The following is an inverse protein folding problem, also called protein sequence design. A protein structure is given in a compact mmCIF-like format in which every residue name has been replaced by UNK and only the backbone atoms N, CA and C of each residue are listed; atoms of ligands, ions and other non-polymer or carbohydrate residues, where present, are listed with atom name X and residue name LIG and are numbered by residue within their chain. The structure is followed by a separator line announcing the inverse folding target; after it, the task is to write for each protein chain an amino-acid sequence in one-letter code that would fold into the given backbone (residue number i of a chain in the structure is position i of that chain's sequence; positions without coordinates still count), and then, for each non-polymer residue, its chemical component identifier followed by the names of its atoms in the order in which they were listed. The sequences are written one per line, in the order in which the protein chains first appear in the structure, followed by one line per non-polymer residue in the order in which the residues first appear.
data_IF_093205658831
#
_entry.id   IF_093205658831
#
_cell.length_a   1.000
_cell.length_b   1.000
_cell.length_c   1.000
_cell.angle_alpha   90.00
_cell.angle_beta   90.00
_cell.angle_gamma   90.00
#
_symmetry.space_group_name_H-M   'P 1'
#
loop_
_entity.id
_entity.type
_entity.pdbx_description
1 polymer ?
#
# COMPACT_ATOMS: atom_id res chain seq x y z
N UNK A 1 39.36 -22.99 -21.27
CA UNK A 1 38.74 -21.57 -21.62
C UNK A 1 38.72 -20.76 -19.69
N UNK A 2 39.01 -20.96 -19.07
CA UNK A 2 39.49 -20.33 -17.94
C UNK A 2 41.03 -19.42 -17.71
N UNK A 3 41.76 -20.80 -18.27
CA UNK A 3 43.22 -20.11 -18.28
C UNK A 3 43.59 -19.06 -19.16
N UNK A 4 43.06 -18.46 -20.22
CA UNK A 4 43.25 -16.98 -20.93
C UNK A 4 42.90 -15.85 -20.73
N UNK A 5 41.89 -16.30 -19.31
CA UNK A 5 41.60 -14.51 -18.68
C UNK A 5 42.59 -14.53 -17.77
N UNK A 6 43.66 -14.51 -17.44
CA UNK A 6 44.47 -14.04 -16.35
C UNK A 6 45.71 -13.24 -17.06
N UNK A 7 45.93 -13.17 -18.39
CA UNK A 7 46.94 -12.87 -19.05
C UNK A 7 47.47 -11.41 -19.35
N UNK A 8 45.89 -10.89 -19.13
CA UNK A 8 45.89 -9.16 -19.49
C UNK A 8 45.95 -8.89 -18.22
N UNK A 9 46.65 -7.53 -18.30
CA UNK A 9 46.37 -6.65 -17.48
C UNK A 9 44.60 -5.84 -16.95
N UNK A 10 45.04 -5.06 -15.90
CA UNK A 10 43.94 -4.14 -15.73
C UNK A 10 42.86 -3.87 -16.93
N UNK A 11 43.32 -3.75 -17.55
CA UNK A 11 43.00 -2.11 -19.06
C UNK A 11 42.86 -2.96 -19.74
N UNK A 12 43.17 -4.64 -20.01
CA UNK A 12 42.54 -5.52 -21.12
C UNK A 12 41.03 -6.46 -20.80
N UNK A 13 40.81 -6.57 -19.38
CA UNK A 13 39.62 -6.57 -18.84
C UNK A 13 38.63 -5.52 -18.91
N UNK A 14 38.98 -4.19 -18.77
CA UNK A 14 37.95 -3.05 -18.64
C UNK A 14 37.91 -2.72 -19.84
N UNK A 15 38.58 -2.88 -21.15
CA UNK A 15 37.97 -3.06 -22.64
C UNK A 15 37.71 -3.77 -22.87
N UNK A 16 37.68 -5.07 -22.20
CA UNK A 16 36.80 -6.48 -23.10
C UNK A 16 35.38 -6.39 -22.19
N UNK A 17 35.42 -5.49 -20.82
CA UNK A 17 33.89 -5.38 -20.84
C UNK A 17 33.10 -4.56 -20.95
N UNK A 18 33.85 -3.34 -21.24
CA UNK A 18 33.01 -2.11 -21.88
C UNK A 18 32.45 -2.65 -23.22
N UNK A 19 33.69 -3.23 -24.50
CA UNK A 19 32.86 -4.17 -25.72
C UNK A 19 31.33 -4.96 -25.38
N UNK A 20 31.44 -5.77 -23.87
CA UNK A 20 30.16 -6.67 -23.46
C UNK A 20 29.42 -5.63 -23.65
N UNK A 21 29.37 -4.55 -22.80
CA UNK A 21 28.39 -4.08 -22.35
C UNK A 21 27.84 -2.85 -23.34
N UNK A 22 28.54 -2.26 -24.27
CA UNK A 22 28.35 -1.86 -25.49
C UNK A 22 27.16 -2.48 -26.40
N UNK A 23 27.43 -4.24 -26.61
CA UNK A 23 26.55 -4.74 -27.16
C UNK A 23 25.17 -5.15 -25.99
N UNK A 24 25.42 -5.41 -24.69
CA UNK A 24 23.94 -5.55 -23.77
C UNK A 24 23.08 -4.27 -24.00
N UNK A 25 23.48 -2.89 -24.20
CA UNK A 25 22.69 -1.42 -24.59
C UNK A 25 22.43 -2.01 -25.49
N UNK A 26 22.83 -2.37 -26.82
CA UNK A 26 22.24 -2.42 -28.09
C UNK A 26 21.09 -3.57 -28.60
N UNK A 27 21.48 -4.33 -27.77
CA UNK A 27 20.25 -5.68 -27.64
C UNK A 27 19.36 -4.68 -26.89
N UNK A 28 19.49 -4.14 -25.49
CA UNK A 28 18.31 -3.02 -24.24
C UNK A 28 17.40 -2.44 -25.92
N UNK A 29 18.10 -1.28 -26.34
CA UNK A 29 17.96 -0.86 -27.56
C UNK A 29 17.04 -1.19 -28.24
N UNK A 30 17.24 -2.38 -28.86
CA UNK A 30 16.28 -3.35 -29.72
C UNK A 30 15.17 -3.87 -29.29
N UNK A 31 15.32 -4.13 -27.80
CA UNK A 31 14.23 -5.01 -27.43
C UNK A 31 13.42 -4.63 -26.96
N UNK A 32 13.42 -2.76 -26.17
CA UNK A 32 12.74 -2.51 -25.37
C UNK A 32 11.80 -1.07 -26.10
N UNK A 33 10.85 -1.99 -26.78
CA UNK A 33 9.98 -0.75 -27.63
C UNK A 33 8.74 -0.26 -27.58
N UNK A 34 7.82 -0.16 -28.58
CA UNK A 34 6.34 -0.01 -28.44
C UNK A 34 5.85 -1.40 -28.59
N UNK A 35 6.43 -2.20 -29.36
CA UNK A 35 5.96 -3.89 -29.48
C UNK A 35 6.12 -4.42 -28.16
N UNK A 36 7.24 -4.26 -27.49
CA UNK A 36 7.32 -5.19 -26.47
C UNK A 36 6.80 -4.57 -25.37
N UNK A 37 6.80 -3.42 -24.90
CA UNK A 37 5.33 -2.90 -23.92
C UNK A 37 4.18 -3.10 -24.55
N UNK A 38 3.46 -2.96 -25.77
CA UNK A 38 2.33 -3.80 -26.03
C UNK A 38 2.00 -4.89 -25.96
N UNK A 39 3.00 -5.92 -26.65
CA UNK A 39 2.98 -7.28 -25.50
C UNK A 39 3.20 -7.67 -24.27
N UNK A 40 4.29 -6.88 -23.58
CA UNK A 40 3.80 -7.16 -21.83
C UNK A 40 2.18 -6.86 -21.46
N UNK A 41 1.91 -5.58 -21.88
CA UNK A 41 0.51 -5.65 -20.95
C UNK A 41 -0.29 -6.29 -21.74
N UNK A 42 -0.83 -6.67 -22.93
CA UNK A 42 -1.89 -7.08 -23.74
C UNK A 42 -1.85 -8.32 -23.68
N UNK A 43 -0.66 -9.08 -23.83
CA UNK A 43 -0.43 -10.65 -23.98
C UNK A 43 -0.01 -11.18 -22.64
N UNK A 44 1.62 -10.59 -22.09
CA UNK A 44 2.22 -11.87 -20.73
C UNK A 44 1.53 -10.94 -19.65
N UNK A 45 0.82 -9.96 -19.35
CA UNK A 45 0.86 -9.41 -18.19
C UNK A 45 -1.16 -10.46 -18.09
N UNK A 46 -1.23 -9.96 -19.18
CA UNK A 46 -3.58 -10.40 -19.27
C UNK A 46 -3.57 -12.20 -19.07
N UNK A 47 -1.96 -13.07 -19.43
CA UNK A 47 -2.34 -14.37 -19.01
C UNK A 47 -1.38 -15.27 -17.93
N UNK A 48 -0.87 -13.87 -17.08
CA UNK A 48 0.22 -14.09 -16.06
C UNK A 48 -0.54 -13.91 -14.72
N UNK A 49 -2.22 -14.24 -14.46
CA UNK A 49 -2.78 -13.91 -13.50
C UNK A 49 -2.55 -15.42 -12.35
N UNK A 50 -1.67 -16.13 -12.52
CA UNK A 50 -1.44 -17.46 -11.32
C UNK A 50 0.16 -16.41 -11.13
N UNK A 51 0.65 -15.98 -11.71
CA UNK A 51 2.08 -15.41 -11.63
C UNK A 51 2.16 -14.08 -11.37
N UNK A 52 1.38 -13.21 -10.61
CA UNK A 52 0.98 -11.83 -11.61
C UNK A 52 2.30 -10.89 -10.52
N UNK A 53 2.57 -11.37 -9.46
CA UNK A 53 3.68 -10.87 -8.59
C UNK A 53 5.26 -11.00 -9.77
N UNK A 54 5.56 -12.16 -10.04
CA UNK A 54 6.74 -12.34 -11.17
C UNK A 54 6.70 -11.50 -12.29
N UNK A 55 5.09 -11.66 -12.83
CA UNK A 55 4.91 -10.83 -14.13
C UNK A 55 5.29 -9.80 -13.77
N UNK A 56 4.93 -8.91 -13.15
CA UNK A 56 5.14 -7.45 -12.82
C UNK A 56 6.71 -7.14 -12.48
N UNK A 57 7.02 -8.02 -11.81
CA UNK A 57 8.64 -7.64 -11.45
C UNK A 57 9.77 -7.70 -12.58
N UNK A 58 9.69 -8.44 -13.44
CA UNK A 58 10.03 -8.18 -14.86
C UNK A 58 10.56 -6.89 -15.48
N UNK A 59 9.56 -6.09 -15.78
CA UNK A 59 9.69 -4.67 -16.02
C UNK A 59 10.70 -3.82 -15.19
N UNK A 60 10.51 -4.11 -14.17
CA UNK A 60 11.62 -3.67 -12.94
C UNK A 60 12.89 -4.05 -13.11
N UNK A 61 12.61 -5.27 -13.50
CA UNK A 61 13.84 -6.20 -13.65
C UNK A 61 15.47 -4.95 -14.91
N UNK A 62 14.07 -5.08 -15.66
CA UNK A 62 14.75 -4.56 -17.09
C UNK A 62 15.10 -2.74 -16.98
N UNK A 63 14.32 -2.33 -16.32
CA UNK A 63 14.41 -0.90 -15.72
C UNK A 63 16.02 -0.48 -15.11
N UNK A 64 15.93 -1.55 -14.38
CA UNK A 64 17.85 -1.74 -13.04
C UNK A 64 18.72 -2.08 -14.46
N UNK A 65 18.64 -3.07 -14.79
CA UNK A 65 19.49 -3.59 -16.16
C UNK A 65 19.96 -2.49 -16.95
N UNK A 66 19.11 -1.86 -17.20
CA UNK A 66 19.39 -0.55 -17.99
C UNK A 66 20.14 0.56 -17.39
N UNK A 67 19.60 0.94 -15.78
CA UNK A 67 20.41 1.68 -15.08
C UNK A 67 21.80 0.40 -14.40
N UNK A 68 21.83 -0.12 -14.26
CA UNK A 68 23.03 -0.88 -14.14
C UNK A 68 23.95 -0.82 -15.62
N UNK A 69 24.01 -1.27 -16.75
CA UNK A 69 24.37 -0.65 -17.54
C UNK A 69 25.21 0.63 -18.37
N UNK A 70 24.26 1.52 -17.99
CA UNK A 70 24.55 2.57 -17.77
C UNK A 70 26.06 3.28 -16.89
N UNK A 71 25.67 2.53 -15.45
CA UNK A 71 26.75 2.74 -14.34
C UNK A 71 27.72 2.16 -15.03
N UNK A 72 27.96 1.05 -15.31
CA UNK A 72 29.17 0.52 -15.42
C UNK A 72 30.06 0.81 -16.78
N UNK A 73 29.13 1.26 -17.71
CA UNK A 73 30.01 1.91 -18.82
C UNK A 73 30.65 2.82 -18.95
N UNK A 74 29.81 3.74 -17.51
CA UNK A 74 30.37 5.15 -16.75
C UNK A 74 31.78 4.54 -16.39
N UNK A 75 31.48 3.71 -15.77
CA UNK A 75 32.76 3.41 -14.72
C UNK A 75 33.95 2.94 -15.79
N UNK A 76 33.49 2.05 -16.66
CA UNK A 76 34.55 1.43 -17.53
C UNK A 76 35.08 2.49 -19.01
N UNK A 77 34.24 3.37 -18.73
CA UNK A 77 34.78 4.83 -19.73
C UNK A 77 35.96 5.56 -19.05
N UNK A 78 36.03 5.84 -17.86
CA UNK A 78 36.96 6.27 -16.49
C UNK A 78 38.26 5.47 -17.37
N UNK A 79 38.10 4.46 -16.69
CA UNK A 79 39.10 3.11 -16.58
C UNK A 79 40.20 3.56 -18.34
N UNK A 80 39.15 3.29 -19.14
CA UNK A 80 39.79 3.73 -20.36
C UNK A 80 39.88 5.28 -20.70
N UNK A 81 39.74 5.82 -20.13
CA UNK A 81 40.28 7.30 -20.69
C UNK A 81 39.20 7.96 -21.65
N UNK A 82 38.22 7.26 -21.80
CA UNK A 82 36.82 7.83 -22.70
C UNK A 82 36.18 9.31 -22.24
N UNK A 83 36.36 9.94 -22.85
CA UNK A 83 35.67 11.31 -22.17
C UNK A 83 33.94 11.73 -22.75
N UNK A 84 33.86 11.04 -24.44
CA UNK A 84 32.26 10.96 -24.56
C UNK A 84 31.62 9.89 -24.35
N UNK A 85 30.48 9.55 -24.50
CA UNK A 85 29.54 8.65 -24.57
C UNK A 85 29.54 7.74 -25.77
N UNK A 86 29.70 6.89 -26.51
CA UNK A 86 28.99 6.24 -26.97
C UNK A 86 27.58 6.89 -27.96
N UNK A 87 27.57 6.85 -29.17
CA UNK A 87 26.85 7.12 -29.67
C UNK A 87 25.76 6.35 -29.72
N UNK A 88 24.42 6.44 -28.96
CA UNK A 88 23.42 5.48 -28.83
C UNK A 88 22.28 6.20 -29.44
N UNK A 89 20.99 5.42 -29.43
CA UNK A 89 19.70 5.93 -29.65
C UNK A 89 19.09 6.08 -28.33
N UNK A 90 18.50 7.31 -27.80
CA UNK A 90 17.42 7.44 -26.85
C UNK A 90 16.34 6.85 -26.63
N UNK A 91 15.70 5.79 -25.60
CA UNK A 91 14.84 5.06 -25.70
C UNK A 91 13.61 6.06 -24.98
N UNK A 92 12.14 6.45 -26.06
CA UNK A 92 10.94 7.10 -25.33
C UNK A 92 9.88 6.08 -26.25
N UNK A 93 9.38 5.62 -25.15
CA UNK A 93 8.07 4.37 -24.83
C UNK A 93 7.12 4.78 -24.17
N UNK A 94 5.86 4.95 -24.67
CA UNK A 94 4.78 5.27 -23.68
C UNK A 94 3.51 4.72 -24.26
N UNK A 95 2.81 3.40 -23.14
CA UNK A 95 1.56 2.72 -23.72
C UNK A 95 0.89 3.01 -22.49
N UNK A 96 -0.51 2.84 -22.56
CA UNK A 96 -1.41 2.90 -21.38
C UNK A 96 -2.67 1.61 -21.65
N UNK A 97 -3.21 1.47 -20.94
CA UNK A 97 -4.46 0.55 -20.68
C UNK A 97 -5.53 0.43 -19.61
N UNK A 98 -6.29 -0.21 -19.26
CA UNK A 98 -7.47 0.32 -18.30
C UNK A 98 -6.73 -0.47 -16.58
N UNK A 99 -5.71 -1.17 -16.69
CA UNK A 99 -5.30 -2.02 -15.91
C UNK A 99 -3.84 -1.62 -15.54
N UNK A 100 -3.00 -0.57 -17.04
CA UNK A 100 -1.42 -0.43 -16.37
C UNK A 100 -1.26 0.65 -17.50
N UNK A 101 0.11 1.72 -16.85
CA UNK A 101 0.60 2.34 -18.15
C UNK A 101 2.52 1.87 -17.79
N UNK A 102 2.65 2.77 -18.59
CA UNK A 102 4.60 3.03 -18.43
C UNK A 102 4.72 4.02 -19.56
N UNK A 103 5.31 4.67 -18.72
CA UNK A 103 6.43 5.92 -19.48
C UNK A 103 7.52 5.59 -19.07
N UNK A 104 8.48 5.40 -20.27
CA UNK A 104 10.34 5.13 -20.44
C UNK A 104 10.52 6.38 -20.76
N UNK A 105 11.57 7.08 -20.54
CA UNK A 105 12.17 7.33 -21.36
C UNK A 105 13.83 7.91 -21.07
N UNK A 106 15.19 7.88 -21.67
CA UNK A 106 16.10 8.42 -21.51
C UNK A 106 17.15 9.49 -21.85
N UNK A 107 17.72 10.41 -20.58
CA UNK A 107 18.35 11.55 -20.77
C UNK A 107 19.67 11.09 -20.75
N UNK A 108 20.51 11.66 -21.68
CA UNK A 108 22.17 12.07 -21.86
C UNK A 108 22.23 12.83 -20.63
N UNK A 109 23.05 12.45 -19.56
CA UNK A 109 23.46 13.32 -18.24
C UNK A 109 25.04 13.49 -17.97
N UNK A 110 25.40 14.34 -17.90
CA UNK A 110 26.90 14.44 -17.11
C UNK A 110 26.41 14.19 -15.71
N UNK A 111 26.64 13.24 -14.74
CA UNK A 111 26.86 13.37 -13.57
C UNK A 111 27.92 12.84 -12.34
N UNK A 112 27.68 12.96 -11.17
CA UNK A 112 28.49 12.25 -10.43
C UNK A 112 28.04 10.89 -10.48
N UNK A 113 28.64 9.81 -10.60
CA UNK A 113 28.12 7.70 -10.01
C UNK A 113 28.70 8.09 -8.26
N UNK A 114 27.89 7.28 -7.03
CA UNK A 114 28.19 7.27 -6.06
C UNK A 114 29.59 6.91 -5.97
N UNK A 115 30.58 6.81 -4.96
CA UNK A 115 31.36 6.47 -4.69
C UNK A 115 32.62 7.17 -5.66
N UNK A 116 32.26 8.10 -6.52
CA UNK A 116 33.45 9.16 -7.06
C UNK A 116 33.25 10.71 -7.23
N UNK A 117 34.16 10.97 -7.33
CA UNK A 117 34.22 12.40 -6.95
C UNK A 117 34.28 13.48 -8.40
N UNK A 118 34.55 12.54 -9.91
CA UNK A 118 34.61 13.15 -10.85
C UNK A 118 33.13 13.11 -11.58
N UNK A 119 32.58 13.63 -12.60
CA UNK A 119 31.59 13.70 -13.70
C UNK A 119 31.70 12.87 -14.73
N UNK A 120 31.15 12.80 -14.96
CA UNK A 120 31.09 11.41 -16.30
C UNK A 120 29.85 11.37 -17.06
N UNK A 121 30.02 11.52 -18.28
CA UNK A 121 28.67 11.38 -19.43
C UNK A 121 28.05 9.82 -19.25
N UNK A 122 26.59 10.07 -19.05
CA UNK A 122 25.82 8.34 -18.96
C UNK A 122 24.79 8.87 -19.45
N UNK A 123 23.86 7.73 -19.55
CA UNK A 123 22.30 7.75 -20.09
C UNK A 123 21.78 7.82 -18.48
N UNK A 124 20.70 8.51 -18.18
CA UNK A 124 20.34 8.17 -17.43
C UNK A 124 18.51 7.82 -17.88
N UNK A 125 18.00 6.93 -17.24
CA UNK A 125 16.88 5.97 -17.92
C UNK A 125 16.20 6.53 -16.24
N UNK A 126 14.54 6.63 -17.31
CA UNK A 126 13.96 7.07 -15.76
C UNK A 126 12.20 6.10 -16.40
N UNK A 127 11.64 5.83 -15.75
CA UNK A 127 10.03 4.83 -15.62
C UNK A 127 8.79 5.47 -14.56
N UNK A 128 8.17 5.77 -15.22
CA UNK A 128 6.97 5.49 -14.74
C UNK A 128 6.13 4.41 -14.91
N UNK A 129 5.62 3.69 -13.87
CA UNK A 129 4.45 2.41 -14.00
C UNK A 129 3.77 2.33 -13.12
N UNK A 130 2.68 2.05 -13.08
CA UNK A 130 1.62 1.55 -12.93
C UNK A 130 1.05 0.75 -13.12
N UNK A 131 0.79 -0.79 -12.44
CA UNK A 131 0.33 -1.58 -13.28
C UNK A 131 -0.85 -2.37 -12.03
N UNK A 132 -2.48 -2.76 -12.15
CA UNK A 132 -3.31 -3.42 -11.67
C UNK A 132 -3.40 -4.24 -12.20
N UNK A 133 -3.75 -5.53 -10.80
CA UNK A 133 -4.35 -6.87 -11.18
C UNK A 133 -6.04 -6.98 -12.09
N UNK A 134 -5.98 -7.45 -13.28
CA UNK A 134 -7.30 -7.74 -13.62
C UNK A 134 -8.16 -8.61 -12.54
N UNK A 135 -9.41 -8.28 -12.52
CA UNK A 135 -10.39 -9.03 -11.98
C UNK A 135 -9.50 -10.49 -11.61
N UNK A 136 -9.62 -11.56 -12.73
CA UNK A 136 -9.14 -12.97 -12.72
C UNK A 136 -7.88 -12.93 -11.97
N UNK A 137 -6.97 -12.25 -12.09
CA UNK A 137 -5.37 -12.11 -11.26
C UNK A 137 -5.82 -11.94 -9.94
N UNK A 138 -6.84 -11.22 -9.68
CA UNK A 138 -7.09 -10.66 -8.34
C UNK A 138 -7.75 -11.71 -7.16
N UNK A 139 -8.95 -12.29 -7.88
CA UNK A 139 -9.21 -13.85 -7.28
C UNK A 139 -8.11 -15.12 -7.76
N UNK A 140 -7.42 -15.03 -8.63
CA UNK A 140 -6.42 -16.37 -8.05
C UNK A 140 -5.22 -16.26 -7.20
N UNK A 141 -5.04 -14.23 -6.88
CA UNK A 141 -4.10 -14.48 -5.86
C UNK A 141 -4.87 -14.25 -4.59
N UNK A 142 -6.59 -14.18 -4.18
CA UNK A 142 -6.77 -14.59 -3.32
C UNK A 142 -7.27 -15.90 -3.21
N UNK A 143 -7.37 -16.72 -3.98
CA UNK A 143 -7.82 -18.43 -4.12
C UNK A 143 -5.93 -18.59 -3.22
N UNK A 144 -5.06 -18.19 -3.84
CA UNK A 144 -3.22 -18.93 -3.37
C UNK A 144 -3.79 -18.03 -1.57
N UNK A 145 -4.18 -16.94 -1.41
CA UNK A 145 -3.96 -16.79 -0.33
C UNK A 145 -4.73 -17.88 0.82
N UNK A 146 -6.00 -17.78 0.21
CA UNK A 146 -6.87 -18.56 1.46
C UNK A 146 -6.33 -20.59 1.44
N UNK A 147 -5.77 -21.01 0.08
CA UNK A 147 -5.11 -22.24 0.64
C UNK A 147 -3.63 -21.81 1.22
N UNK A 148 -3.10 -20.77 1.52
CA UNK A 148 -2.12 -20.62 2.61
C UNK A 148 -2.29 -20.12 4.07
N UNK A 149 -3.67 -19.96 4.52
CA UNK A 149 -3.72 -19.22 5.21
C UNK A 149 -2.94 -17.64 5.66
N UNK A 150 -2.68 -16.99 4.38
CA UNK A 150 -1.91 -16.52 4.52
C UNK A 150 -2.52 -14.69 3.93
N UNK A 151 -2.27 -13.39 4.12
CA UNK A 151 -2.76 -12.33 3.50
C UNK A 151 -2.29 -12.54 2.41
N UNK A 152 -3.16 -11.37 1.22
CA UNK A 152 -2.50 -11.24 0.35
C UNK A 152 -1.07 -9.91 0.28
N UNK A 153 0.09 -10.33 -0.30
CA UNK A 153 0.86 -9.66 -0.03
C UNK A 153 2.02 -9.91 -0.43
N UNK A 154 3.11 -9.23 -0.86
CA UNK A 154 4.81 -9.43 -0.96
C UNK A 154 5.42 -9.93 0.48
N UNK A 155 4.89 -9.87 1.13
CA UNK A 155 5.54 -10.71 2.70
C UNK A 155 4.07 -11.38 3.31
N UNK A 156 4.07 -12.80 3.12
CA UNK A 156 3.49 -13.01 3.63
C UNK A 156 3.27 -13.61 4.91
N UNK A 157 2.06 -12.76 5.69
CA UNK A 157 2.04 -12.24 6.71
C UNK A 157 1.17 -13.60 7.01
N UNK A 158 1.50 -13.83 8.41
CA UNK A 158 0.68 -15.84 8.39
C UNK A 158 -0.40 -15.36 9.52
N UNK A 159 -1.37 -15.34 9.50
CA UNK A 159 -2.34 -14.97 10.20
C UNK A 159 -2.80 -13.75 10.76
N UNK A 160 -3.66 -12.91 10.57
CA UNK A 160 -4.41 -11.46 11.21
C UNK A 160 -4.32 -11.97 12.77
N UNK A 161 -4.00 -12.48 13.46
CA UNK A 161 -3.80 -12.62 14.70
C UNK A 161 -3.12 -11.92 15.89
N UNK A 162 -3.52 -11.07 16.84
CA UNK A 162 -2.77 -10.10 17.40
C UNK A 162 -1.46 -10.50 17.92
N UNK A 163 -0.41 -9.59 17.77
CA UNK A 163 0.73 -9.90 18.94
C UNK A 163 0.59 -10.36 20.49
N UNK A 164 0.97 -10.36 20.90
CA UNK A 164 1.09 -10.36 22.60
C UNK A 164 1.37 -9.20 23.21
N UNK A 165 1.63 -7.95 22.50
CA UNK A 165 1.70 -7.10 22.88
C UNK A 165 0.33 -6.31 22.43
N UNK A 166 -0.23 -6.89 21.44
CA UNK A 166 -1.79 -6.07 21.19
C UNK A 166 -2.58 -6.58 22.16
N UNK A 167 -2.12 -7.49 22.33
CA UNK A 167 -3.77 -9.02 23.08
C UNK A 167 -3.05 -8.05 24.88
N UNK A 168 -1.98 -7.50 25.50
CA UNK A 168 -1.85 -7.28 26.41
C UNK A 168 -2.51 -5.68 26.67
N UNK A 169 -2.80 -4.93 25.65
CA UNK A 169 -3.43 -3.62 25.43
C UNK A 169 -4.76 -3.65 25.15
N UNK A 170 -5.08 -4.47 24.68
CA UNK A 170 -6.66 -4.77 24.83
C UNK A 170 -6.88 -5.06 25.95
N UNK A 171 -5.96 -6.04 26.81
CA UNK A 171 -6.69 -7.09 27.81
C UNK A 171 -6.58 -5.56 28.90
N UNK A 172 -5.65 -4.68 28.81
CA UNK A 172 -5.83 -3.25 30.07
C UNK A 172 -6.61 -2.27 29.31
N UNK A 173 -7.41 -2.29 28.43
CA UNK A 173 -8.40 -1.40 28.00
C UNK A 173 -9.83 -2.19 28.42
N UNK A 174 -10.29 -1.49 29.64
CA UNK A 174 -11.80 -2.31 30.08
C UNK A 174 -12.60 -2.12 29.36
N UNK A 175 -13.10 -0.81 28.27
CA UNK A 175 -14.16 -1.02 27.01
C UNK A 175 -13.60 -1.86 26.24
N UNK A 176 -12.86 -1.87 25.87
CA UNK A 176 -12.86 -3.00 24.40
C UNK A 176 -12.95 -4.50 25.12
N UNK A 177 -12.28 -4.67 26.15
CA UNK A 177 -12.76 -6.12 27.00
C UNK A 177 -14.05 -5.89 27.39
N UNK A 178 -15.04 -5.26 27.17
CA UNK A 178 -16.42 -5.13 27.74
C UNK A 178 -16.84 -5.69 26.07
N UNK A 179 -16.84 -4.76 25.28
CA UNK A 179 -17.27 -5.45 24.30
C UNK A 179 -16.97 -6.72 23.48
N UNK A 180 -15.61 -7.01 23.50
CA UNK A 180 -15.23 -8.80 23.64
C UNK A 180 -16.29 -9.09 24.39
N UNK A 181 -16.66 -9.28 25.88
CA UNK A 181 -17.08 -9.96 26.41
C UNK A 181 -18.45 -9.98 25.71
N UNK A 182 -19.44 -8.67 25.80
CA UNK A 182 -20.65 -9.31 25.03
C UNK A 182 -20.63 -10.13 23.87
N UNK A 183 -19.82 -9.72 23.12
CA UNK A 183 -19.86 -10.84 22.01
C UNK A 183 -19.83 -12.34 22.52
N UNK A 184 -18.54 -12.81 23.27
CA UNK A 184 -18.43 -14.34 23.72
C UNK A 184 -19.57 -14.93 24.55
N UNK A 185 -20.31 -13.98 25.54
CA UNK A 185 -21.10 -13.84 26.22
C UNK A 185 -22.51 -14.59 25.37
N UNK A 186 -22.74 -13.65 24.18
CA UNK A 186 -23.79 -14.03 23.46
C UNK A 186 -23.56 -15.41 22.34
N UNK A 187 -22.68 -16.02 22.53
CA UNK A 187 -22.32 -16.87 21.50
C UNK A 187 -21.73 -18.02 21.98
N UNK A 188 -21.89 -18.07 23.29
CA UNK A 188 -22.13 -19.10 24.93
C UNK A 188 -20.11 -19.44 24.91
N UNK A 189 -19.24 -18.34 24.66
CA UNK A 189 -17.79 -18.33 25.02
C UNK A 189 -16.85 -18.26 23.99
N UNK A 190 -17.05 -17.85 23.15
CA UNK A 190 -16.34 -18.25 21.42
C UNK A 190 -17.29 -17.42 20.55
N UNK A 191 -16.99 -16.81 19.60
CA UNK A 191 -17.82 -16.70 18.30
C UNK A 191 -16.63 -16.80 17.24
N UNK A 192 -17.33 -17.51 16.17
CA UNK A 192 -16.51 -18.15 15.17
C UNK A 192 -17.51 -17.31 13.71
N UNK A 193 -16.92 -15.93 12.99
CA UNK A 193 -17.09 -15.16 12.22
C UNK A 193 -16.73 -15.97 11.02
N UNK A 194 -17.11 -15.24 9.91
CA UNK A 194 -16.67 -14.65 8.64
C UNK A 194 -16.95 -13.62 7.82
N UNK A 195 -15.84 -13.43 6.87
CA UNK A 195 -16.74 -11.68 6.16
C UNK A 195 -16.28 -12.27 4.42
N UNK A 196 -17.14 -12.70 4.08
CA UNK A 196 -17.26 -13.39 2.73
C UNK A 196 -17.26 -12.13 1.46
N UNK A 197 -16.71 -11.98 0.68
CA UNK A 197 -16.54 -11.36 -0.64
C UNK A 197 -17.22 -12.56 -1.57
N UNK A 198 -18.23 -12.03 -2.09
CA UNK A 198 -19.00 -12.62 -3.23
C UNK A 198 -18.88 -11.69 -5.15
N UNK A 199 -18.54 -12.36 -5.97
CA UNK A 199 -18.71 -12.04 -7.03
C UNK A 199 -20.30 -12.43 -7.57
N UNK A 200 -21.22 -11.17 -7.30
CA UNK A 200 -22.75 -11.15 -7.41
C UNK A 200 -23.27 -11.82 -8.57
N UNK A 201 -22.28 -11.36 -9.93
CA UNK A 201 -22.66 -11.68 -11.48
C UNK A 201 -22.78 -13.49 -11.73
N UNK A 202 -21.41 -13.79 -10.99
CA UNK A 202 -20.97 -15.19 -11.19
C UNK A 202 -21.64 -16.34 -9.86
N UNK A 203 -21.82 -15.76 -8.62
CA UNK A 203 -22.20 -16.42 -7.70
C UNK A 203 -20.76 -16.89 -7.34
N UNK A 204 -19.77 -16.75 -7.32
CA UNK A 204 -18.28 -16.99 -6.85
C UNK A 204 -18.09 -16.72 -5.62
N UNK A 205 -17.78 -17.06 -4.78
CA UNK A 205 -16.99 -16.30 -3.93
C UNK A 205 -15.53 -16.68 -3.60
N UNK A 206 -15.01 -15.45 -3.69
CA UNK A 206 -14.14 -14.59 -4.19
C UNK A 206 -12.62 -15.01 -3.04
N UNK A 207 -13.31 -14.41 -1.75
CA UNK A 207 -12.33 -14.03 -0.67
C UNK A 207 -12.98 -14.58 0.50
N UNK A 208 -12.66 -15.21 1.26
CA UNK A 208 -12.95 -15.68 2.81
C UNK A 208 -12.30 -15.04 4.14
N UNK A 209 -12.40 -14.61 4.42
CA UNK A 209 -11.96 -14.15 6.21
C UNK A 209 -12.57 -14.82 7.07
N UNK A 210 -12.30 -15.91 7.81
CA UNK A 210 -12.39 -16.57 9.17
C UNK A 210 -12.08 -15.26 10.02
N UNK A 211 -13.03 -15.27 11.26
CA UNK A 211 -13.08 -14.16 11.83
C UNK A 211 -13.31 -15.55 13.53
N UNK A 212 -12.47 -15.37 14.12
CA UNK A 212 -12.31 -15.95 16.11
C UNK A 212 -12.42 -15.13 17.17
N UNK A 213 -13.23 -15.04 17.76
CA UNK A 213 -12.73 -14.55 19.43
C UNK A 213 -13.31 -15.68 20.12
N UNK A 214 -12.27 -15.07 21.45
CA UNK A 214 -12.23 -16.17 22.86
C UNK A 214 -11.37 -15.57 23.48
N UNK A 215 -11.17 -16.21 24.77
CA UNK A 215 -10.59 -15.18 25.81
C UNK A 215 -8.98 -15.61 25.39
N UNK A 216 -8.09 -16.28 24.55
CA UNK A 216 -7.06 -16.79 24.33
C UNK A 216 -6.52 -15.94 23.46
N UNK A 217 -6.90 -15.81 22.12
CA UNK A 217 -6.70 -14.80 21.03
C UNK A 217 -7.22 -13.16 21.09
N UNK A 218 -8.43 -13.22 21.40
CA UNK A 218 -8.83 -11.88 21.80
C UNK A 218 -10.26 -12.23 20.12
N UNK A 219 -9.11 -11.14 19.00
CA UNK A 219 -9.80 -11.13 17.86
C UNK A 219 -8.61 -11.86 17.26
N UNK A 220 -8.73 -13.26 16.64
CA UNK A 220 -7.82 -13.65 15.51
C UNK A 220 -8.68 -13.83 13.95
N UNK A 221 -7.91 -13.26 13.01
CA UNK A 221 -8.41 -13.48 11.50
C UNK A 221 -7.63 -14.12 10.95
N UNK A 222 -8.22 -14.92 9.76
CA UNK A 222 -7.24 -15.51 9.16
C UNK A 222 -7.91 -16.24 7.30
N UNK A 223 -7.58 -16.16 6.52
CA UNK A 223 -8.09 -16.23 5.39
C UNK A 223 -8.13 -17.84 4.76
N UNK A 224 -9.63 -18.45 4.61
CA UNK A 224 -9.50 -19.08 4.58
C UNK A 224 -10.82 -20.38 3.39
N UNK A 225 -10.19 -21.08 2.93
CA UNK A 225 -11.17 -21.70 1.91
C UNK A 225 -12.50 -22.03 2.27
N UNK A 226 -13.47 -22.01 1.84
CA UNK A 226 -14.76 -22.55 2.19
C UNK A 226 -15.19 -23.46 2.68
N UNK A 227 -14.47 -24.64 2.26
CA UNK A 227 -14.25 -26.09 2.88
C UNK A 227 -13.75 -26.17 4.43
N UNK A 228 -12.76 -25.67 4.56
CA UNK A 228 -12.10 -25.48 5.92
C UNK A 228 -12.31 -24.89 6.99
N UNK A 229 -13.21 -23.97 6.63
CA UNK A 229 -14.25 -22.70 7.88
C UNK A 229 -15.05 -24.35 8.62
N UNK A 230 -14.98 -23.60 9.59
CA UNK A 230 -15.76 -24.09 11.06
C UNK A 230 -17.37 -23.86 10.84
N UNK A 231 -18.04 -24.52 11.96
CA UNK A 231 -19.62 -23.80 11.72
C UNK A 231 -19.72 -22.91 12.65
N UNK A 232 -20.52 -21.41 11.43
CA UNK A 232 -19.97 -20.55 11.84
C UNK A 232 -21.68 -19.98 12.49
N UNK A 233 -21.16 -18.81 13.71
CA UNK A 233 -22.07 -18.56 14.36
C UNK A 233 -22.54 -17.45 13.23
N UNK A 234 -21.90 -16.77 13.07
CA UNK A 234 -22.14 -15.07 12.44
C UNK A 234 -21.61 -15.51 10.57
N UNK A 235 -21.81 -14.36 9.53
CA UNK A 235 -21.19 -14.31 8.55
C UNK A 235 -22.02 -12.65 7.96
N UNK A 236 -20.80 -12.53 6.83
CA UNK A 236 -21.21 -10.96 6.57
C UNK A 236 -20.85 -11.39 5.10
N UNK A 237 -21.64 -11.12 4.30
CA UNK A 237 -21.18 -10.98 2.48
C UNK A 237 -21.69 -9.74 1.56
N UNK A 238 -20.25 -9.14 1.36
CA UNK A 238 -20.03 -8.37 0.77
C UNK A 238 -19.60 -8.59 -0.87
N UNK A 239 -19.86 -7.03 -1.48
CA UNK A 239 -19.64 -7.18 -3.05
C UNK A 239 -18.03 -7.02 -3.79
N UNK A 240 -17.57 -7.91 -3.91
CA UNK A 240 -16.28 -8.12 -4.38
C UNK A 240 -15.84 -6.85 -5.76
N UNK A 241 -16.81 -6.98 -6.45
CA UNK A 241 -16.52 -5.83 -7.25
C UNK A 241 -16.37 -4.22 -6.73
N UNK A 242 -17.11 -4.06 -5.36
CA UNK A 242 -17.23 -2.49 -4.68
C UNK A 242 -15.36 -2.63 -4.21
N UNK A 243 -14.95 -4.06 -3.46
CA UNK A 243 -13.87 -4.32 -3.26
C UNK A 243 -12.64 -3.64 -3.48
N UNK A 244 -12.93 -3.98 -5.20
CA UNK A 244 -12.33 -4.35 -6.18
C UNK A 244 -12.07 -2.53 -6.96
N UNK A 245 -12.74 -2.06 -7.18
CA UNK A 245 -13.37 -0.75 -7.14
C UNK A 245 -12.08 0.28 -6.18
N UNK A 246 -12.45 -0.15 -5.04
CA UNK A 246 -12.37 0.28 -3.87
C UNK A 246 -10.22 0.25 -3.67
N UNK A 247 -9.75 -0.92 -3.87
CA UNK A 247 -8.12 -1.24 -4.07
C UNK A 247 -8.00 -0.27 -5.20
N UNK A 248 -8.35 -0.60 -6.31
CA UNK A 248 -8.44 0.24 -7.72
C UNK A 248 -7.91 1.62 -7.27
N UNK A 249 -8.56 2.45 -6.77
CA UNK A 249 -9.05 3.68 -6.75
C UNK A 249 -8.18 4.21 -5.51
N UNK A 250 -7.60 3.24 -4.88
CA UNK A 250 -6.54 3.35 -3.55
C UNK A 250 -4.94 3.55 -4.32
N UNK A 251 -4.90 2.60 -5.11
CA UNK A 251 -3.58 2.18 -5.76
C UNK A 251 -3.45 3.30 -7.01
N UNK A 252 -4.31 3.53 -7.68
CA UNK A 252 -4.32 4.79 -8.80
C UNK A 252 -4.15 5.99 -8.59
N UNK A 253 -5.14 6.75 -7.50
CA UNK A 253 -4.90 8.11 -7.43
C UNK A 253 -4.60 8.32 -5.89
N UNK A 254 -4.75 7.57 -5.00
CA UNK A 254 -4.17 8.30 -3.29
C UNK A 254 -2.12 7.37 -3.55
N UNK A 255 -1.95 6.82 -3.61
CA UNK A 255 -0.51 6.03 -3.64
C UNK A 255 0.29 7.22 -4.95
N UNK A 256 -0.60 7.01 -6.18
CA UNK A 256 -0.34 7.78 -6.91
C UNK A 256 0.71 7.40 -7.91
N UNK A 257 1.56 7.88 -9.36
CA UNK A 257 2.54 7.19 -9.67
C UNK A 257 3.96 7.86 -9.71
N UNK A 258 4.77 7.04 -9.35
CA UNK A 258 6.44 7.71 -8.79
C UNK A 258 6.54 7.63 -10.02
N UNK A 259 8.37 8.31 -10.47
CA UNK A 259 8.87 8.42 -11.46
C UNK A 259 10.31 7.62 -11.01
N UNK A 260 10.38 6.43 -11.10
CA UNK A 260 11.69 5.45 -10.86
C UNK A 260 13.04 6.52 -11.89
N UNK A 261 14.27 6.48 -10.88
CA UNK A 261 15.02 7.46 -11.24
C UNK A 261 16.32 6.73 -10.90
N UNK A 262 17.77 6.84 -11.59
CA UNK A 262 18.67 6.11 -11.30
C UNK A 262 19.41 6.86 -10.39
N UNK A 263 19.98 6.02 -9.34
CA UNK A 263 20.92 6.58 -8.39
C UNK A 263 21.24 8.06 -8.40
N UNK A 264 22.46 8.35 -9.46
CA UNK A 264 22.79 9.91 -9.92
C UNK A 264 22.10 10.88 -10.20
N UNK A 265 20.51 10.55 -10.70
CA UNK A 265 19.90 11.29 -11.18
C UNK A 265 18.68 11.32 -10.42
N UNK A 266 17.86 11.05 -9.15
CA UNK A 266 17.07 11.04 -8.17
C UNK A 266 16.25 12.03 -8.47
N UNK A 267 14.47 11.70 -9.23
CA UNK A 267 13.76 13.08 -9.32
C UNK A 267 12.92 13.07 -7.67
N UNK A 268 12.75 14.25 -6.86
CA UNK A 268 12.46 14.47 -6.23
C UNK A 268 10.88 14.05 -5.91
N UNK A 269 9.93 13.68 -5.69
CA UNK A 269 8.84 13.68 -4.90
C UNK A 269 8.17 14.91 -5.28
N UNK A 270 7.08 15.32 -5.85
CA UNK A 270 6.81 16.37 -6.37
C UNK A 270 5.68 16.39 -4.94
N UNK A 271 5.90 18.06 -4.06
CA UNK A 271 4.82 18.48 -2.83
C UNK A 271 3.22 18.49 -3.49
N UNK A 272 3.05 17.98 -4.58
CA UNK A 272 1.49 18.55 -5.83
C UNK A 272 0.30 17.48 -5.04
N UNK A 273 1.06 16.72 -3.90
CA UNK A 273 -0.15 15.60 -4.17
C UNK A 273 -1.43 15.84 -2.55
N UNK A 274 -1.02 16.73 -1.64
CA UNK A 274 -1.63 16.86 -0.57
C UNK A 274 -3.05 17.95 -0.97
N UNK A 275 -3.23 18.65 -2.33
CA UNK A 275 -4.63 19.16 -2.84
C UNK A 275 -5.64 17.62 -3.40
N UNK A 276 -4.64 16.73 -3.85
CA UNK A 276 -5.41 15.50 -4.59
C UNK A 276 -6.10 15.02 -3.16
N UNK A 277 -5.34 14.61 -2.58
CA UNK A 277 -5.40 14.18 -1.19
C UNK A 277 -7.13 14.12 -0.53
N UNK A 278 -7.66 15.29 -0.24
CA UNK A 278 -9.00 15.58 0.47
C UNK A 278 -9.63 15.24 -0.70
N UNK A 279 -9.55 15.26 -2.09
CA UNK A 279 -10.81 14.69 -3.14
C UNK A 279 -10.81 13.45 -3.47
N UNK A 280 -9.74 12.90 -2.93
CA UNK A 280 -9.34 11.12 -3.15
C UNK A 280 -10.06 10.91 -1.97
N UNK A 281 -9.87 11.17 -0.51
CA UNK A 281 -10.74 10.95 0.58
C UNK A 281 -11.96 10.59 0.60
N UNK A 282 -12.80 11.85 -0.03
CA UNK A 282 -13.89 11.95 0.24
C UNK A 282 -14.64 10.43 -0.80
N UNK A 283 -14.39 10.56 -2.16
CA UNK A 283 -14.10 9.22 -3.10
C UNK A 283 -14.16 8.19 -2.58
N UNK A 284 -12.57 8.00 -1.44
CA UNK A 284 -12.94 7.06 -0.89
C UNK A 284 -13.40 6.52 -0.12
N UNK A 285 -14.09 7.45 0.59
CA UNK A 285 -15.25 7.75 1.43
C UNK A 285 -16.61 7.00 1.07
N UNK A 286 -17.15 7.69 -0.49
CA UNK A 286 -17.96 7.10 -1.11
C UNK A 286 -18.22 5.45 -1.67
N UNK A 287 -17.09 5.12 -1.89
CA UNK A 287 -16.95 3.90 -2.36
C UNK A 287 -16.75 2.81 -0.93
N UNK A 288 -16.50 3.14 0.12
CA UNK A 288 -16.20 1.92 1.25
C UNK A 288 -17.74 2.31 1.67
N UNK A 289 -18.42 3.19 1.80
CA UNK A 289 -20.09 3.42 1.87
C UNK A 289 -20.63 2.34 0.97
N UNK A 290 -20.29 2.39 -0.46
CA UNK A 290 -20.86 1.90 -1.34
C UNK A 290 -20.39 0.01 -0.99
N UNK A 291 -19.37 -0.20 -0.59
CA UNK A 291 -19.16 -0.94 -0.17
C UNK A 291 -19.81 -1.91 1.44
N UNK A 292 -20.02 -1.04 2.07
CA UNK A 292 -21.10 -1.33 3.38
C UNK A 292 -22.02 -1.47 2.87
N UNK A 293 -23.13 -1.10 2.03
CA UNK A 293 -24.29 -1.07 1.78
C UNK A 293 -24.40 -2.02 1.08
N UNK A 294 -23.24 -2.63 0.54
CA UNK A 294 -23.87 -4.06 -0.04
C UNK A 294 -23.55 -5.63 0.60
N UNK A 295 -23.58 -4.92 2.47
CA UNK A 295 -23.14 -5.82 3.45
C UNK A 295 -24.77 -6.50 3.60
N UNK A 296 -24.75 -8.15 3.81
CA UNK A 296 -25.56 -8.72 3.95
C UNK A 296 -25.48 -9.85 4.91
N UNK A 297 -26.01 -9.89 6.15
CA UNK A 297 -25.80 -10.07 7.81
C UNK A 297 -26.52 -11.45 7.79
N UNK A 298 -25.60 -12.90 8.15
CA UNK A 298 -26.39 -13.97 8.55
C UNK A 298 -26.04 -14.74 9.95
N UNK A 299 -27.02 -14.91 10.76
CA UNK A 299 -28.53 -14.54 10.72
C UNK A 299 -28.36 -12.95 10.73
N UNK A 300 -29.39 -12.10 10.57
CA UNK A 300 -30.11 -11.01 10.79
C UNK A 300 -29.64 -10.43 11.75
N UNK A 301 -29.96 -11.28 12.90
CA UNK A 301 -29.11 -10.70 14.17
C UNK A 301 -28.10 -10.63 14.32
N UNK A 302 -26.82 -10.99 13.69
CA UNK A 302 -25.81 -10.89 13.51
C UNK A 302 -24.67 -9.42 12.93
N UNK A 303 -26.09 -8.39 12.84
CA UNK A 303 -25.46 -7.29 12.12
C UNK A 303 -24.58 -6.78 13.10
N UNK A 304 -25.03 -5.93 14.35
CA UNK A 304 -24.26 -5.65 15.28
C UNK A 304 -22.56 -5.86 15.30
N UNK A 305 -22.65 -7.16 15.30
CA UNK A 305 -21.48 -7.96 16.05
C UNK A 305 -20.03 -7.77 14.16
N UNK A 306 -20.95 -8.54 13.45
CA UNK A 306 -20.51 -8.05 12.04
C UNK A 306 -20.00 -6.34 11.63
N UNK A 307 -20.71 -5.64 12.23
CA UNK A 307 -20.51 -4.47 11.83
C UNK A 307 -19.26 -3.95 12.86
N UNK A 308 -18.81 -4.27 13.71
CA UNK A 308 -17.60 -4.28 14.66
C UNK A 308 -16.75 -4.83 14.01
N UNK A 309 -16.26 -5.99 13.42
CA UNK A 309 -15.29 -6.28 12.77
C UNK A 309 -15.11 -6.19 11.43
N UNK A 310 -16.32 -5.39 10.62
CA UNK A 310 -15.71 -4.49 9.03
C UNK A 310 -15.17 -2.98 9.66
N UNK A 311 -15.63 -2.78 10.37
CA UNK A 311 -14.77 -1.65 11.01
C UNK A 311 -13.39 -1.97 11.13
N UNK A 312 -13.28 -2.30 12.11
CA UNK A 312 -11.77 -3.65 12.66
C UNK A 312 -11.35 -3.76 11.37
N UNK A 313 -11.69 -4.50 10.51
CA UNK A 313 -11.21 -5.05 9.44
C UNK A 313 -10.60 -3.61 8.84
N UNK A 314 -11.46 -3.35 8.04
CA UNK A 314 -11.02 -1.83 6.65
C UNK A 314 -10.29 -0.66 7.83
N UNK A 315 -10.31 -0.84 9.04
CA UNK A 315 -9.88 0.68 9.82
C UNK A 315 -7.94 0.24 9.65
N UNK A 316 -8.06 -1.27 9.63
CA UNK A 316 -6.24 -1.94 9.67
C UNK A 316 -5.99 -1.89 8.12
N UNK A 317 -6.46 -2.25 7.66
CA UNK A 317 -6.52 -1.98 6.26
C UNK A 317 -5.98 -0.55 5.25
N UNK A 318 -6.29 0.08 5.77
CA UNK A 318 -6.50 1.64 5.33
C UNK A 318 -5.40 2.88 6.36
N UNK A 319 -4.50 1.55 7.18
CA UNK A 319 -3.22 2.60 7.81
C UNK A 319 -3.62 3.00 9.08
N UNK A 320 -4.39 2.55 10.06
CA UNK A 320 -4.44 2.43 11.38
C UNK A 320 -5.97 3.36 11.71
N UNK A 321 -6.03 3.41 13.56
CA UNK A 321 -7.09 4.74 13.68
C UNK A 321 -7.36 5.79 13.06
N UNK A 322 -6.40 6.26 12.15
CA UNK A 322 -6.66 7.43 11.61
C UNK A 322 -6.91 6.63 10.09
N UNK A 323 -8.02 5.91 9.62
CA UNK A 323 -8.57 5.36 8.20
C UNK A 323 -9.60 6.92 8.19
N UNK A 324 -9.73 6.72 6.69
CA UNK A 324 -11.08 7.40 6.04
C UNK A 324 -12.32 7.83 6.98
N UNK A 325 -12.69 9.05 7.70
CA UNK A 325 -13.68 9.27 8.18
C UNK A 325 -14.98 8.94 7.91
N UNK A 326 -15.27 7.70 8.68
CA UNK A 326 -16.32 6.92 8.57
C UNK A 326 -17.15 6.96 10.34
N UNK A 327 -18.08 7.83 9.53
CA UNK A 327 -19.52 7.94 10.34
C UNK A 327 -18.80 7.80 12.00
N UNK A 328 -17.36 9.00 12.28
CA UNK A 328 -17.98 9.06 14.00
C UNK A 328 -18.02 10.72 13.65
N UNK A 329 -18.85 10.85 14.79
CA UNK A 329 -18.91 12.44 14.97
C UNK A 329 -17.91 13.39 14.30
N UNK A 330 -17.48 14.23 13.62
CA UNK A 330 -16.43 15.02 13.52
C UNK A 330 -16.25 15.56 14.85
N UNK A 331 -14.94 15.40 15.69
CA UNK A 331 -14.51 15.77 16.92
C UNK A 331 -14.15 16.90 16.56
N UNK A 332 -15.25 18.06 16.22
CA UNK A 332 -15.75 18.70 17.03
C UNK A 332 -15.43 19.02 18.06
N UNK A 333 -14.41 20.49 18.74
CA UNK A 333 -14.80 20.69 20.33
C UNK A 333 -15.46 21.27 20.85
N UNK A 334 -15.99 21.40 22.09
CA UNK A 334 -17.42 21.69 22.58
C UNK A 334 -17.98 22.97 22.28
N UNK A 335 -18.91 23.08 21.77
CA UNK A 335 -19.99 23.75 20.38
C UNK A 335 -19.40 23.58 19.30
N UNK A 336 -18.64 22.69 18.89
CA UNK A 336 -18.60 22.37 17.50
C UNK A 336 -17.48 23.46 16.67
N UNK A 337 -16.58 23.54 18.00
CA UNK A 337 -15.47 24.08 17.13
C UNK A 337 -14.28 23.72 16.97
N UNK A 338 -13.43 24.07 15.63
CA UNK A 338 -12.90 23.00 14.70
C UNK A 338 -11.23 23.68 14.72
N UNK A 339 -11.14 24.62 15.29
CA UNK A 339 -9.79 25.07 15.59
C UNK A 339 -9.05 25.68 16.89
N UNK A 340 -8.08 25.28 17.56
CA UNK A 340 -7.99 25.70 19.34
C UNK A 340 -8.31 26.86 19.52
N UNK A 341 -8.24 28.13 19.03
CA UNK A 341 -8.99 29.39 19.18
C UNK A 341 -10.06 29.36 19.52
N UNK A 342 -11.12 28.82 18.56
CA UNK A 342 -12.41 28.67 18.30
C UNK A 342 -12.59 28.44 19.63
N UNK A 343 -12.25 26.72 19.99
CA UNK A 343 -12.77 26.01 20.57
C UNK A 343 -12.10 27.26 22.66
N UNK A 344 -11.31 27.85 22.22
CA UNK A 344 -10.74 28.80 23.99
C UNK A 344 -11.79 29.77 23.85
N UNK A 345 -12.16 30.73 22.49
CA UNK A 345 -13.25 31.89 22.72
C UNK A 345 -14.53 30.79 23.03
N UNK A 346 -15.32 29.73 23.06
CA UNK A 346 -16.28 29.03 23.24
C UNK A 346 -16.21 28.78 24.68
N UNK A 347 -15.29 28.09 25.34
CA UNK A 347 -15.36 27.81 26.56
C UNK A 347 -14.72 28.83 27.57
N UNK A 348 -14.22 30.33 27.01
CA UNK A 348 -13.84 31.64 27.47
C UNK A 348 -15.56 32.38 28.06
N UNK A 349 -16.53 31.56 27.37
CA UNK A 349 -17.94 31.76 27.93
C UNK A 349 -18.68 30.93 28.92
N UNK A 350 -19.20 31.63 30.43
CA UNK A 350 -19.72 31.03 31.48
C UNK A 350 -20.64 30.05 31.66
N UNK A 351 -21.42 30.11 30.17
CA UNK A 351 -22.52 29.19 29.77
C UNK A 351 -22.05 27.88 29.27
N UNK A 352 -20.77 28.02 28.60
CA UNK A 352 -20.41 27.04 28.27
C UNK A 352 -18.96 25.90 28.99
N UNK A 353 -19.19 26.22 29.75
CA UNK A 353 -18.05 25.26 30.97
C UNK A 353 -18.61 24.14 31.30
N UNK A 354 -19.92 23.46 31.42
CA UNK A 354 -20.11 22.51 31.65
C UNK A 354 -20.11 21.07 30.33
N UNK A 355 -20.37 22.05 29.20
CA UNK A 355 -19.50 21.08 28.26
C UNK A 355 -18.03 21.16 28.27
N UNK A 356 -17.67 21.80 28.08
CA UNK A 356 -15.97 22.20 28.13
C UNK A 356 -15.97 21.15 29.29
N UNK A 357 -16.10 20.92 30.23
CA UNK A 357 -15.63 19.80 31.13
C UNK A 357 -15.94 18.76 31.02
N UNK A 358 -17.06 18.42 30.47
CA UNK A 358 -17.01 17.00 29.92
C UNK A 358 -16.67 16.42 28.78
N UNK A 359 -16.58 17.43 27.81
CA UNK A 359 -14.88 17.34 26.93
C UNK A 359 -13.86 16.95 27.18
N UNK A 360 -13.19 17.58 28.07
CA UNK A 360 -11.71 17.14 28.77
C UNK A 360 -12.05 16.14 29.32
N UNK A 361 -12.42 15.32 30.37
CA UNK A 361 -12.69 14.01 30.55
C UNK A 361 -12.86 12.80 29.62
N UNK A 362 -13.45 13.05 28.12
CA UNK A 362 -12.78 12.16 27.21
C UNK A 362 -11.98 12.01 26.78
N UNK A 363 -11.05 12.43 26.21
CA UNK A 363 -9.54 13.09 26.02
C UNK A 363 -8.86 12.58 26.33
N UNK A 364 -8.45 11.19 25.78
CA UNK A 364 -6.84 10.80 26.58
C UNK A 364 -5.53 11.34 26.74
N UNK A 365 -4.76 11.79 27.97
CA UNK A 365 -3.55 12.41 28.29
C UNK A 365 -2.43 12.21 26.98
N UNK A 366 -2.64 13.58 26.11
CA UNK A 366 -1.68 13.48 25.04
C UNK A 366 -1.62 15.28 23.88
N UNK A 367 -2.17 16.12 25.47
CA UNK A 367 -2.23 17.20 24.75
C UNK A 367 -1.77 18.50 25.46
N UNK A 368 -0.54 18.01 26.08
CA UNK A 368 0.13 18.90 27.07
C UNK A 368 0.57 20.02 26.83
N UNK A 369 -0.44 21.13 27.82
CA UNK A 369 -0.07 22.34 28.15
C UNK A 369 -1.31 22.64 28.75
N UNK A 370 -1.16 22.23 30.20
CA UNK A 370 -1.50 22.52 31.63
C UNK A 370 -0.76 23.44 32.28
N UNK A 371 -1.51 24.93 31.74
CA UNK A 371 -1.17 26.10 32.58
C UNK A 371 -1.99 27.15 31.90
N UNK A 372 -3.01 26.86 31.17
CA UNK A 372 -4.19 28.39 30.98
C UNK A 372 -5.35 27.92 31.17
N UNK A 373 -6.04 26.75 31.68
CA UNK A 373 -7.37 26.84 31.82
C UNK A 373 -7.66 26.65 32.85
N UNK A 374 -7.04 27.49 34.26
CA UNK A 374 -7.30 27.40 35.41
C UNK A 374 -8.18 29.04 36.55
N UNK A 375 -7.61 29.83 35.65
CA UNK A 375 -7.11 31.66 35.88
C UNK A 375 -7.32 31.98 37.41
N UNK A 376 -6.41 30.90 37.73
CA UNK A 376 -5.91 31.44 39.36
C UNK A 376 -4.82 32.77 39.09
N UNK A 377 -5.60 34.06 39.87
CA UNK A 377 -4.32 35.03 40.19
C UNK A 377 -3.61 34.84 41.51
N UNK A 378 -2.50 34.33 41.58
CA UNK A 378 -1.77 34.80 43.26
C UNK A 378 -1.20 35.65 42.99
N UNK A 379 -1.83 36.72 43.83
CA UNK A 379 -0.13 37.83 43.95
C UNK A 379 0.08 37.10 45.55
N UNK A 380 1.23 37.66 45.38
CA UNK A 380 2.06 38.19 46.37
C UNK A 380 3.74 38.62 45.30
#
# INVERSE_FOLDING_TARGET
MKHKYYQGGEADWCKYDFENLKKQRAEFEQGFDEEFVKWFFEDYLANSAEDWEQAVSGIFELYWSDVDISREMGHRMKCLGIDEFPKHELINVKYETEYGMVEFWEELKTARLPGTDEEIELISPYMKIWIFPSKQAMKSMFGKSMKKHEFPGPDGETGGGLSEEEKEEIRNDPGEMEDLREVMEKYGGSFEGAVQFLDYETGENVFNLYVEINEEELINTEPMLPEEMPELDARVELDFEKLYDIIYISEKEIMGIEVESPPWDRKPRKLGDRIKGAVSGAKMWLKMRSLMNSAEYYPASSEKEMKMFLKDFFGGMMGGPDGPPGDEDEQEGPGGCTTEEECKEYCENPENKEECMQFSDKTPEGWEDRKVMTGEVVRV
#
